data_IF_097184631981
#
_entry.id   IF_097184631981
#
_cell.length_a   1.000
_cell.length_b   1.000
_cell.length_c   1.000
_cell.angle_alpha   90.00
_cell.angle_beta   90.00
_cell.angle_gamma   90.00
#
_symmetry.space_group_name_H-M   'P 1'
#
loop_
_entity.id
_entity.type
_entity.pdbx_description
1 polymer ?
#
# COMPACT_ATOMS: atom_id res chain seq x y z
N UNK A 1 13.69 -12.45 14.46
CA UNK A 1 13.37 -12.31 13.20
C UNK A 1 14.79 -12.29 12.25
N UNK A 2 14.94 -12.59 10.80
CA UNK A 2 16.44 -11.65 10.34
C UNK A 2 16.30 -10.57 9.57
N UNK A 3 17.83 -10.53 9.35
CA UNK A 3 17.88 -8.91 8.85
C UNK A 3 17.77 -8.75 7.42
N UNK A 4 17.68 -9.97 6.83
CA UNK A 4 17.14 -9.83 5.78
C UNK A 4 15.68 -9.94 5.47
N UNK A 5 15.18 -10.60 6.12
CA UNK A 5 13.62 -10.75 5.84
C UNK A 5 13.13 -9.03 5.90
N UNK A 6 13.66 -7.99 7.25
CA UNK A 6 13.39 -7.47 7.56
C UNK A 6 13.64 -6.15 6.36
N UNK A 7 15.06 -6.31 5.50
CA UNK A 7 15.27 -5.54 4.19
C UNK A 7 14.48 -5.50 3.25
N UNK A 8 14.01 -7.01 2.73
CA UNK A 8 13.30 -7.34 2.12
C UNK A 8 11.92 -6.78 2.17
N UNK A 9 11.55 -6.69 3.49
CA UNK A 9 10.22 -5.69 3.72
C UNK A 9 10.19 -4.35 3.45
N UNK A 10 11.25 -3.75 3.63
CA UNK A 10 11.32 -2.12 3.82
C UNK A 10 12.26 -1.95 1.88
N UNK A 11 12.47 -2.63 1.16
CA UNK A 11 12.35 -2.88 -0.15
C UNK A 11 10.89 -3.22 -1.09
N UNK A 12 10.13 -3.86 -0.25
CA UNK A 12 8.86 -3.37 -1.26
C UNK A 12 7.98 -3.06 -0.49
N UNK A 13 8.04 -2.18 0.37
CA UNK A 13 7.62 -0.80 0.96
C UNK A 13 7.69 -0.14 0.06
N UNK A 14 9.53 0.46 0.09
CA UNK A 14 9.66 1.48 -0.84
C UNK A 14 9.14 1.38 -2.35
N UNK A 15 9.17 0.08 -3.02
CA UNK A 15 8.17 -0.20 -3.92
C UNK A 15 7.13 0.46 -4.22
N UNK A 16 6.34 -0.06 -3.08
CA UNK A 16 4.40 0.46 -2.82
C UNK A 16 4.71 1.74 -3.00
N UNK A 17 5.74 2.51 -2.00
CA UNK A 17 5.41 3.83 -2.33
C UNK A 17 5.74 4.62 -3.38
N UNK A 18 6.43 4.16 -4.13
CA UNK A 18 6.82 4.45 -5.69
C UNK A 18 5.85 4.31 -6.44
N UNK A 19 5.24 3.00 -6.79
CA UNK A 19 4.44 2.80 -7.45
C UNK A 19 2.96 3.98 -7.23
N UNK A 20 2.77 4.04 -5.98
CA UNK A 20 1.61 4.95 -5.14
C UNK A 20 1.84 6.47 -5.80
N UNK A 21 3.25 6.81 -5.72
CA UNK A 21 3.44 8.37 -6.40
C UNK A 21 3.44 8.27 -7.70
N UNK A 22 3.20 7.47 -8.87
CA UNK A 22 3.22 7.39 -9.90
C UNK A 22 1.65 7.93 -9.78
N UNK A 23 0.40 7.30 -9.19
CA UNK A 23 -0.41 7.32 -9.19
C UNK A 23 -1.50 9.05 -9.11
N UNK A 24 -1.32 9.79 -10.29
CA UNK A 24 -2.06 11.22 -10.53
C UNK A 24 -3.43 11.05 -9.90
N UNK A 25 -3.82 12.01 -9.26
CA UNK A 25 -5.23 12.54 -8.69
C UNK A 25 -5.50 13.76 -9.11
N UNK A 26 -4.90 13.86 -10.35
CA UNK A 26 -5.42 15.53 -11.00
C UNK A 26 -6.07 14.97 -12.50
N UNK A 27 -7.17 14.91 -12.65
CA UNK A 27 -8.29 14.35 -13.31
C UNK A 27 -8.76 15.99 -13.97
N UNK A 28 -8.80 15.76 -15.40
CA UNK A 28 -9.04 16.76 -16.05
C UNK A 28 -10.08 16.35 -16.98
N UNK A 29 -10.06 15.19 -17.51
CA UNK A 29 -10.25 14.65 -19.01
C UNK A 29 -10.64 13.09 -19.04
N UNK A 30 -11.79 12.52 -19.52
CA UNK A 30 -11.73 10.84 -19.39
C UNK A 30 -10.57 10.17 -19.84
N UNK A 31 -9.57 10.40 -20.18
CA UNK A 31 -8.59 10.03 -20.48
C UNK A 31 -7.86 9.65 -18.96
N UNK A 32 -7.85 10.88 -18.00
CA UNK A 32 -7.36 10.84 -16.91
C UNK A 32 -8.24 9.75 -15.40
N UNK A 33 -9.16 9.33 -16.15
CA UNK A 33 -9.92 8.23 -15.77
C UNK A 33 -9.29 6.73 -16.05
N UNK A 34 -8.98 6.55 -17.19
CA UNK A 34 -7.99 4.86 -17.63
C UNK A 34 -7.04 5.00 -17.00
N UNK A 35 -5.95 6.48 -17.11
CA UNK A 35 -5.10 6.49 -16.54
C UNK A 35 -4.71 6.28 -15.02
N UNK A 36 -5.89 6.80 -14.21
CA UNK A 36 -5.65 6.89 -12.85
C UNK A 36 -6.44 5.23 -12.50
N UNK A 37 -7.45 4.76 -13.25
CA UNK A 37 -7.94 3.52 -13.01
C UNK A 37 -6.43 2.45 -13.25
N UNK A 38 -5.78 2.44 -14.08
CA UNK A 38 -4.52 1.87 -14.35
C UNK A 38 -3.72 1.78 -13.28
N UNK A 39 -3.40 3.54 -12.54
CA UNK A 39 -2.64 3.49 -12.19
C UNK A 39 -2.86 2.72 -10.64
N UNK A 40 -4.17 2.71 -10.05
CA UNK A 40 -4.60 2.38 -8.44
C UNK A 40 -5.26 0.76 -9.29
N UNK A 41 -5.14 0.02 -10.18
CA UNK A 41 -4.35 -1.65 -10.35
C UNK A 41 -3.42 -1.71 -9.93
N UNK A 42 -2.48 -1.23 -10.17
CA UNK A 42 -0.85 -1.49 -9.88
C UNK A 42 -0.58 -1.06 -8.70
N UNK A 43 -0.58 0.10 -8.18
CA UNK A 43 -0.83 0.00 -6.90
C UNK A 43 -1.72 -0.84 -5.92
N UNK A 44 -2.69 -1.41 -5.74
CA UNK A 44 -3.67 -2.54 -5.36
C UNK A 44 -2.43 -3.56 -5.50
N UNK A 45 -2.15 -4.02 -6.71
CA UNK A 45 -1.40 -5.16 -7.13
C UNK A 45 0.27 -5.19 -6.19
N UNK A 46 0.25 -4.01 -5.94
CA UNK A 46 1.33 -3.95 -5.06
C UNK A 46 1.58 -4.10 -3.41
N UNK A 47 0.26 -3.63 -3.03
CA UNK A 47 -0.44 -3.74 -2.14
C UNK A 47 -0.63 -5.02 -1.61
N UNK A 48 -1.36 -6.12 -2.89
CA UNK A 48 -1.34 -7.51 -2.33
C UNK A 48 -0.41 -8.31 -2.35
N UNK A 49 0.94 -7.97 -3.13
CA UNK A 49 2.42 -8.54 -3.20
C UNK A 49 2.96 -8.25 -1.72
N UNK A 50 2.60 -6.65 -1.22
CA UNK A 50 3.50 -6.77 0.22
C UNK A 50 2.88 -7.84 1.13
N UNK A 51 1.72 -7.56 1.06
CA UNK A 51 0.70 -8.06 2.59
C UNK A 51 0.96 -9.67 2.16
N UNK A 52 0.98 -10.42 0.83
CA UNK A 52 1.53 -11.76 0.66
C UNK A 52 2.74 -12.11 1.39
N UNK A 53 3.64 -11.37 1.70
CA UNK A 53 5.39 -11.89 2.00
C UNK A 53 5.11 -11.39 3.27
N UNK A 54 4.45 -10.81 3.82
CA UNK A 54 4.56 -10.37 5.28
C UNK A 54 3.97 -11.75 6.60
N UNK A 55 4.42 -12.69 7.21
CA UNK A 55 3.55 -13.80 7.75
C UNK A 55 2.60 -13.25 8.45
N UNK A 56 1.72 -14.12 8.86
CA UNK A 56 1.02 -13.80 9.50
C UNK A 56 0.85 -13.40 11.04
N UNK A 57 1.51 -14.11 11.69
CA UNK A 57 2.09 -13.63 12.71
C UNK A 57 2.48 -12.61 12.89
N UNK A 58 3.04 -12.12 12.47
CA UNK A 58 3.58 -10.61 12.18
C UNK A 58 2.24 -9.08 12.23
N UNK A 59 1.19 -9.88 11.74
CA UNK A 59 -0.16 -8.65 11.32
C UNK A 59 -1.07 -9.09 12.46
N UNK A 60 -0.75 -10.30 12.91
CA UNK A 60 -2.02 -11.09 14.30
C UNK A 60 -2.97 -10.68 13.86
N UNK A 61 -4.12 -10.36 14.49
CA UNK A 61 -5.52 -10.36 14.03
C UNK A 61 -5.60 -9.40 13.19
N UNK A 62 -5.11 -8.53 13.22
CA UNK A 62 -4.91 -7.67 11.56
C UNK A 62 -4.69 -8.04 9.97
N UNK A 63 -3.76 -9.19 10.20
CA UNK A 63 -4.15 -9.83 8.71
C UNK A 63 -4.93 -9.92 8.28
N UNK A 64 -5.79 -10.52 8.71
CA UNK A 64 -7.68 -11.24 7.53
C UNK A 64 -8.26 -9.67 7.38
N UNK A 65 -8.44 -8.78 8.09
CA UNK A 65 -8.85 -7.78 7.59
C UNK A 65 -8.06 -6.87 6.61
N UNK A 66 -7.08 -6.54 6.87
CA UNK A 66 -6.07 -6.30 5.63
C UNK A 66 -6.09 -6.58 4.21
N UNK A 67 -5.95 -8.58 4.49
CA UNK A 67 -5.39 -9.01 3.02
C UNK A 67 -7.04 -8.98 2.64
N UNK A 68 -8.79 -8.75 3.08
CA UNK A 68 -9.62 -8.79 2.89
C UNK A 68 -10.16 -7.47 2.11
N UNK A 69 -9.94 -6.32 2.97
CA UNK A 69 -10.05 -5.14 2.00
C UNK A 69 -8.84 -4.69 1.24
N UNK A 70 -7.54 -4.90 1.24
CA UNK A 70 -7.09 -5.10 -0.38
C UNK A 70 -7.32 -5.85 -0.80
N UNK A 71 -7.93 -7.27 -0.70
CA UNK A 71 -8.26 -8.46 -1.97
C UNK A 71 -9.64 -7.47 -2.32
N UNK A 72 -10.62 -6.51 -2.09
CA UNK A 72 -11.61 -5.99 -2.40
C UNK A 72 -11.75 -5.10 -3.42
N UNK A 73 -10.68 -4.21 -2.84
CA UNK A 73 -10.35 -2.94 -3.59
C UNK A 73 -10.39 -3.47 -5.31
N UNK A 74 -9.71 -4.07 -6.17
CA UNK A 74 -9.28 -4.59 -7.32
C UNK A 74 -10.96 -4.36 -8.25
N UNK A 75 -11.74 -5.61 -7.86
CA UNK A 75 -12.99 -5.75 -8.50
C UNK A 75 -13.97 -4.39 -8.23
N UNK A 76 -13.83 -3.84 -7.21
CA UNK A 76 -14.24 -2.62 -7.17
C UNK A 76 -13.81 -1.34 -8.25
N UNK A 77 -12.05 -1.17 -8.35
CA UNK A 77 -11.70 -0.61 -9.51
C UNK A 77 -11.95 -1.12 -10.76
N UNK A 78 -12.33 -2.10 -10.58
CA UNK A 78 -12.67 -2.48 -12.27
C UNK A 78 -13.93 -2.55 -12.86
N UNK A 79 -15.00 -1.77 -11.78
CA UNK A 79 -16.21 -1.94 -11.78
C UNK A 79 -16.58 -0.23 -11.75
N UNK A 80 -15.30 0.51 -11.18
CA UNK A 80 -15.46 2.18 -11.25
C UNK A 80 -16.27 2.61 -12.52
N UNK A 81 -17.42 3.09 -12.57
CA UNK A 81 -18.04 4.33 -13.79
C UNK A 81 -17.64 5.40 -13.66
N UNK A 82 -17.13 6.12 -12.36
CA UNK A 82 -16.64 7.61 -12.35
C UNK A 82 -15.47 8.14 -11.56
N UNK A 83 -14.76 8.97 -11.78
CA UNK A 83 -13.60 9.43 -10.99
C UNK A 83 -13.79 9.24 -9.50
N UNK A 84 -14.57 9.67 -9.36
CA UNK A 84 -15.06 9.81 -7.21
C UNK A 84 -14.65 8.61 -6.65
N UNK A 85 -15.26 7.72 -7.31
CA UNK A 85 -15.37 6.29 -7.02
C UNK A 85 -13.75 5.69 -6.92
N UNK A 86 -12.82 6.01 -8.02
CA UNK A 86 -11.61 5.68 -7.91
C UNK A 86 -10.74 6.31 -7.12
N UNK A 87 -11.38 7.83 -6.75
CA UNK A 87 -10.30 8.58 -5.52
C UNK A 87 -10.95 7.84 -4.04
N UNK A 88 -11.89 7.74 -4.01
CA UNK A 88 -12.19 6.96 -2.60
C UNK A 88 -11.81 5.81 -2.69
N UNK A 89 -11.87 4.85 -4.03
CA UNK A 89 -10.90 3.31 -4.14
C UNK A 89 -9.28 4.17 -3.59
N UNK A 90 -8.73 4.64 -4.06
CA UNK A 90 -7.48 5.27 -3.55
C UNK A 90 -6.76 5.75 -2.33
N UNK A 91 -7.95 5.93 -1.79
CA UNK A 91 -7.85 6.87 -0.36
C UNK A 91 -8.27 5.63 0.71
N UNK A 92 -9.09 4.86 0.35
CA UNK A 92 -9.39 3.30 0.67
C UNK A 92 -7.71 2.33 0.86
N UNK A 93 -7.50 2.46 -0.50
CA UNK A 93 -6.18 1.71 -0.96
C UNK A 93 -4.86 2.36 0.10
N UNK A 94 -4.94 3.93 0.46
CA UNK A 94 -3.85 4.65 0.90
C UNK A 94 -3.85 4.20 2.49
N UNK A 95 -5.34 4.04 2.86
CA UNK A 95 -5.25 3.87 4.57
C UNK A 95 -5.08 2.31 4.59
N UNK A 96 -5.14 1.74 3.78
CA UNK A 96 -4.78 0.39 4.00
C UNK A 96 -3.40 0.16 4.23
N UNK A 97 -2.66 0.80 3.56
CA UNK A 97 -0.83 1.05 2.94
C UNK A 97 -0.39 1.36 4.75
N UNK A 98 -1.13 2.25 5.07
CA UNK A 98 -0.68 3.39 6.26
C UNK A 98 -1.03 2.35 7.64
N UNK A 99 -2.08 1.24 7.47
CA UNK A 99 -2.20 0.34 8.35
C UNK A 99 -1.06 -0.61 8.19
N UNK A 100 -1.18 -1.34 6.98
CA UNK A 100 0.23 -2.02 7.05
C UNK A 100 1.74 -1.58 7.58
N UNK A 101 1.63 -0.55 6.91
CA UNK A 101 3.12 0.13 8.01
C UNK A 101 3.49 0.34 9.22
N UNK A 102 2.24 0.84 9.68
CA UNK A 102 2.01 0.88 10.84
C UNK A 102 2.20 -0.65 11.85
N UNK A 103 1.47 -1.62 11.26
CA UNK A 103 1.45 -3.16 11.91
C UNK A 103 3.18 -3.44 11.58
N UNK A 104 3.58 -3.44 10.41
CA UNK A 104 5.11 -3.89 10.21
C UNK A 104 5.68 -3.15 11.18
N UNK A 105 5.65 -1.72 11.96
CA UNK A 105 6.25 -0.57 12.85
C UNK A 105 6.32 -1.45 14.33
N UNK A 106 4.79 -1.87 14.43
CA UNK A 106 4.53 -2.26 15.82
C UNK A 106 5.28 -3.48 15.98
N UNK A 107 5.12 -4.54 14.53
CA UNK A 107 6.04 -6.26 15.10
C UNK A 107 7.06 -5.75 15.09
N UNK A 108 7.81 -4.47 15.04
CA UNK A 108 9.61 -4.37 15.09
C UNK A 108 9.99 -4.86 13.78
N UNK A 109 9.43 -5.25 12.62
CA UNK A 109 9.52 -5.47 11.61
C UNK A 109 10.73 -4.91 10.62
N UNK A 110 9.77 -3.15 10.67
CA UNK A 110 10.68 -2.46 9.51
C UNK A 110 10.82 -1.08 11.28
N UNK A 111 12.49 -0.21 11.01
CA UNK A 111 12.55 0.56 12.52
C UNK A 111 11.74 1.80 11.61
N UNK A 112 11.10 2.85 12.62
CA UNK A 112 10.95 4.10 12.42
C UNK A 112 12.70 4.67 11.97
N UNK A 113 12.68 5.39 10.83
CA UNK A 113 14.34 5.27 10.15
C UNK A 113 14.70 5.94 11.43
N UNK A 114 16.01 5.48 11.59
CA UNK A 114 17.22 6.65 12.51
C UNK A 114 17.04 7.85 12.52
N UNK A 115 16.94 8.34 13.27
CA UNK A 115 17.13 9.89 13.11
C UNK A 115 18.06 9.69 13.26
N UNK A 116 18.88 10.42 12.35
CA UNK A 116 20.56 11.05 12.48
C UNK A 116 20.72 11.39 13.80
N UNK A 117 21.53 10.76 14.55
CA UNK A 117 22.14 11.46 16.00
C UNK A 117 22.98 12.69 15.06
N UNK A 118 22.49 13.91 15.12
CA UNK A 118 23.21 14.97 15.05
C UNK A 118 23.97 15.02 16.47
N UNK A 119 25.28 14.25 15.97
CA UNK A 119 26.58 14.64 17.37
C UNK A 119 26.88 16.47 17.54
N UNK A 120 26.30 16.81 18.62
CA UNK A 120 26.76 18.22 19.00
C UNK A 120 27.75 18.32 19.41
#
# INVERSE_FOLDING_TARGET
MSESYARSVEERLTYVARVRSEVSKDVASPYDFRSLQKGLLNYIGSLKSLIITVPRDVLGENFLPLYRRIGGLEPLVLRATDTNQLLRYLEAADDAFVELVNALFRAGVISSGRTPQIKG
#
